data_IF_388721786641
#
_entry.id   IF_388721786641
#
_cell.length_a   1.000
_cell.length_b   1.000
_cell.length_c   1.000
_cell.angle_alpha   90.00
_cell.angle_beta   90.00
_cell.angle_gamma   90.00
#
_symmetry.space_group_name_H-M   'P 1'
#
loop_
_entity.id
_entity.type
_entity.pdbx_description
1 polymer ?
2 non-polymer ?
3 water ?
#
# COMPACT_ATOMS: atom_id res chain seq x y z
N UNK A 2 -14.24 -16.93 -20.19
CA UNK A 2 -13.80 -16.08 -19.09
C UNK A 2 -13.87 -16.83 -17.75
N UNK A 3 -12.73 -16.97 -17.08
CA UNK A 3 -12.72 -17.60 -15.77
C UNK A 3 -12.97 -16.56 -14.68
N UNK A 4 -13.84 -16.93 -13.74
CA UNK A 4 -14.10 -16.03 -12.63
C UNK A 4 -12.84 -15.88 -11.77
N UNK A 5 -12.59 -14.69 -11.23
CA UNK A 5 -11.58 -14.58 -10.17
C UNK A 5 -11.95 -15.49 -9.01
N UNK A 6 -10.96 -16.16 -8.47
CA UNK A 6 -11.16 -17.08 -7.36
C UNK A 6 -10.44 -16.49 -6.15
N UNK A 7 -11.21 -16.19 -5.09
CA UNK A 7 -10.71 -15.51 -3.91
C UNK A 7 -10.44 -16.54 -2.81
N UNK A 8 -9.21 -16.58 -2.32
CA UNK A 8 -8.81 -17.54 -1.30
C UNK A 8 -8.67 -16.79 0.03
N UNK A 9 -9.61 -17.02 0.94
CA UNK A 9 -9.60 -16.35 2.23
C UNK A 9 -10.45 -17.15 3.22
N UNK A 10 -10.33 -16.77 4.49
CA UNK A 10 -11.28 -17.26 5.48
C UNK A 10 -12.66 -16.75 5.15
N UNK A 11 -13.68 -17.46 5.63
CA UNK A 11 -15.06 -17.01 5.43
C UNK A 11 -15.30 -15.86 6.40
N UNK A 12 -14.78 -14.69 6.04
CA UNK A 12 -14.77 -13.55 6.93
C UNK A 12 -14.58 -12.30 6.10
N UNK A 13 -14.94 -11.16 6.68
CA UNK A 13 -14.59 -9.87 6.11
C UNK A 13 -13.10 -9.77 5.97
N UNK A 14 -12.43 -9.47 7.09
CA UNK A 14 -10.99 -9.36 7.14
C UNK A 14 -10.42 -8.57 5.98
N UNK A 15 -9.26 -9.01 5.49
CA UNK A 15 -8.55 -8.28 4.46
C UNK A 15 -9.05 -8.53 3.07
N UNK A 16 -10.05 -9.42 2.89
CA UNK A 16 -10.54 -9.73 1.56
C UNK A 16 -11.73 -8.91 1.14
N UNK A 17 -12.38 -8.22 2.09
CA UNK A 17 -13.68 -7.63 1.80
C UNK A 17 -13.58 -6.46 0.83
N UNK A 18 -12.51 -5.67 0.89
CA UNK A 18 -12.41 -4.54 -0.03
C UNK A 18 -12.26 -5.01 -1.48
N UNK A 19 -11.73 -6.22 -1.67
CA UNK A 19 -11.66 -6.83 -3.00
C UNK A 19 -13.02 -7.35 -3.43
N UNK A 20 -13.72 -8.06 -2.54
CA UNK A 20 -15.07 -8.50 -2.90
C UNK A 20 -15.88 -7.31 -3.35
N UNK A 21 -15.80 -6.23 -2.58
CA UNK A 21 -16.47 -5.00 -2.94
C UNK A 21 -16.10 -4.53 -4.33
N UNK A 22 -14.79 -4.51 -4.64
CA UNK A 22 -14.36 -3.89 -5.89
C UNK A 22 -14.81 -4.73 -7.07
N UNK A 23 -14.64 -6.04 -7.00
CA UNK A 23 -15.17 -6.94 -8.02
C UNK A 23 -16.66 -6.70 -8.20
N UNK A 24 -17.42 -6.73 -7.10
CA UNK A 24 -18.85 -6.58 -7.20
C UNK A 24 -19.23 -5.23 -7.80
N UNK A 25 -18.54 -4.16 -7.40
CA UNK A 25 -18.88 -2.85 -7.98
C UNK A 25 -18.52 -2.78 -9.45
N UNK A 26 -17.58 -3.61 -9.91
CA UNK A 26 -17.27 -3.68 -11.33
C UNK A 26 -18.18 -4.67 -12.05
N UNK A 27 -19.13 -5.28 -11.35
CA UNK A 27 -20.04 -6.23 -11.96
C UNK A 27 -19.39 -7.53 -12.35
N UNK A 28 -18.22 -7.82 -11.82
CA UNK A 28 -17.51 -9.05 -12.13
C UNK A 28 -17.93 -10.13 -11.13
N UNK A 29 -18.45 -11.23 -11.64
CA UNK A 29 -18.74 -12.37 -10.81
C UNK A 29 -17.45 -13.03 -10.36
N UNK A 30 -17.39 -13.41 -9.09
CA UNK A 30 -16.23 -14.13 -8.57
C UNK A 30 -16.67 -15.30 -7.71
N UNK A 31 -15.73 -16.22 -7.52
CA UNK A 31 -15.93 -17.42 -6.74
C UNK A 31 -15.03 -17.34 -5.51
N UNK A 32 -15.44 -17.98 -4.42
CA UNK A 32 -14.68 -17.97 -3.18
C UNK A 32 -14.36 -19.40 -2.77
N UNK A 33 -13.09 -19.68 -2.53
CA UNK A 33 -12.67 -20.93 -1.90
C UNK A 33 -12.26 -20.55 -0.48
N UNK A 34 -13.02 -21.03 0.49
CA UNK A 34 -12.82 -20.62 1.87
C UNK A 34 -11.77 -21.48 2.52
N UNK A 35 -10.81 -20.83 3.18
CA UNK A 35 -9.90 -21.54 4.08
C UNK A 35 -10.70 -21.87 5.33
N UNK A 36 -10.98 -23.15 5.54
CA UNK A 36 -11.72 -23.60 6.70
C UNK A 36 -10.83 -24.17 7.79
N UNK A 37 -9.73 -24.82 7.41
CA UNK A 37 -8.84 -25.49 8.34
C UNK A 37 -7.43 -24.97 8.21
N UNK A 38 -6.69 -25.02 9.32
CA UNK A 38 -5.25 -24.80 9.27
C UNK A 38 -4.61 -25.72 8.24
N UNK A 39 -5.18 -26.90 8.02
CA UNK A 39 -4.73 -27.75 6.92
C UNK A 39 -5.00 -27.11 5.56
N UNK A 40 -6.09 -26.34 5.44
CA UNK A 40 -6.38 -25.71 4.15
C UNK A 40 -5.31 -24.72 3.76
N UNK A 41 -4.80 -23.95 4.73
CA UNK A 41 -3.82 -22.92 4.46
C UNK A 41 -2.45 -23.54 4.20
N UNK A 42 -2.15 -24.64 4.90
CA UNK A 42 -0.87 -25.29 4.67
C UNK A 42 -0.79 -25.86 3.28
N UNK A 43 -1.91 -26.33 2.73
CA UNK A 43 -1.82 -26.87 1.39
C UNK A 43 -1.87 -25.79 0.33
N UNK A 44 -2.29 -24.57 0.69
CA UNK A 44 -2.06 -23.44 -0.21
C UNK A 44 -0.58 -23.07 -0.24
N UNK A 45 0.07 -23.03 0.92
CA UNK A 45 1.49 -22.72 0.99
C UNK A 45 2.31 -23.74 0.21
N UNK A 46 2.06 -25.03 0.46
CA UNK A 46 2.89 -26.07 -0.13
C UNK A 46 2.63 -26.24 -1.62
N UNK A 47 1.46 -25.87 -2.09
CA UNK A 47 1.26 -25.86 -3.53
C UNK A 47 1.99 -24.69 -4.21
N UNK A 48 2.68 -23.85 -3.44
CA UNK A 48 3.37 -22.70 -4.00
C UNK A 48 2.46 -21.56 -4.41
N UNK A 49 1.30 -21.43 -3.76
CA UNK A 49 0.34 -20.43 -4.23
C UNK A 49 0.39 -19.13 -3.44
N UNK A 50 1.09 -19.10 -2.31
CA UNK A 50 1.12 -17.95 -1.41
C UNK A 50 2.55 -17.42 -1.34
N UNK A 51 2.86 -16.40 -2.15
CA UNK A 51 4.25 -15.99 -2.29
C UNK A 51 4.88 -15.66 -0.94
N UNK A 52 4.11 -15.05 -0.06
CA UNK A 52 4.60 -14.73 1.28
C UNK A 52 3.90 -15.56 2.34
N UNK A 53 3.38 -16.73 1.94
CA UNK A 53 2.74 -17.69 2.84
C UNK A 53 1.48 -17.14 3.50
N UNK A 54 0.90 -16.09 2.93
CA UNK A 54 -0.26 -15.43 3.52
C UNK A 54 -1.39 -15.33 2.50
N UNK A 55 -2.61 -15.29 3.00
CA UNK A 55 -3.74 -14.87 2.19
C UNK A 55 -4.10 -13.46 2.70
N UNK A 56 -4.96 -12.70 1.99
CA UNK A 56 -5.72 -12.88 0.74
C UNK A 56 -4.88 -13.38 -0.40
N UNK A 57 -5.45 -14.27 -1.19
CA UNK A 57 -4.89 -14.61 -2.47
C UNK A 57 -6.04 -14.72 -3.46
N UNK A 58 -5.89 -14.06 -4.60
CA UNK A 58 -6.86 -14.06 -5.66
C UNK A 58 -6.20 -14.69 -6.88
N UNK A 59 -6.82 -15.74 -7.42
CA UNK A 59 -6.46 -16.21 -8.75
C UNK A 59 -7.23 -15.42 -9.77
N UNK A 60 -6.52 -14.67 -10.60
CA UNK A 60 -7.15 -13.89 -11.66
C UNK A 60 -6.22 -13.84 -12.85
N UNK A 61 -6.75 -14.18 -14.03
CA UNK A 61 -5.99 -14.17 -15.27
C UNK A 61 -4.75 -15.07 -15.17
N UNK A 62 -4.95 -16.28 -14.65
CA UNK A 62 -3.89 -17.28 -14.64
C UNK A 62 -2.69 -16.95 -13.79
N UNK A 63 -2.82 -16.00 -12.87
CA UNK A 63 -1.76 -15.71 -11.91
C UNK A 63 -2.35 -15.67 -10.51
N UNK A 64 -1.49 -15.79 -9.52
CA UNK A 64 -1.91 -15.93 -8.13
C UNK A 64 -1.39 -14.73 -7.34
N UNK A 65 -2.25 -13.74 -7.13
CA UNK A 65 -1.87 -12.47 -6.54
C UNK A 65 -2.11 -12.48 -5.04
N UNK A 66 -1.05 -12.17 -4.27
CA UNK A 66 -1.25 -11.85 -2.86
C UNK A 66 -0.93 -10.38 -2.64
N UNK A 67 -1.14 -9.93 -1.40
CA UNK A 67 -1.00 -8.54 -0.97
C UNK A 67 -2.20 -7.73 -1.45
N UNK A 68 -3.07 -7.36 -0.49
CA UNK A 68 -4.32 -6.69 -0.79
C UNK A 68 -4.15 -5.56 -1.78
N UNK A 69 -3.16 -4.69 -1.53
CA UNK A 69 -2.97 -3.53 -2.38
C UNK A 69 -2.65 -3.93 -3.81
N UNK A 70 -1.88 -5.00 -3.97
CA UNK A 70 -1.57 -5.48 -5.32
C UNK A 70 -2.83 -6.01 -6.00
N UNK A 71 -3.62 -6.80 -5.26
CA UNK A 71 -4.90 -7.31 -5.75
C UNK A 71 -5.83 -6.16 -6.14
N UNK A 72 -6.04 -5.21 -5.23
CA UNK A 72 -6.91 -4.07 -5.52
C UNK A 72 -6.43 -3.28 -6.73
N UNK A 73 -5.12 -2.93 -6.76
CA UNK A 73 -4.58 -2.15 -7.86
C UNK A 73 -4.86 -2.82 -9.20
N UNK A 74 -4.62 -4.13 -9.26
CA UNK A 74 -4.82 -4.86 -10.51
C UNK A 74 -6.28 -4.81 -10.93
N UNK A 75 -7.18 -5.19 -10.02
CA UNK A 75 -8.59 -5.16 -10.34
C UNK A 75 -9.02 -3.76 -10.76
N UNK A 76 -8.60 -2.74 -9.99
CA UNK A 76 -9.02 -1.39 -10.35
C UNK A 76 -8.49 -0.99 -11.72
N UNK A 77 -7.33 -1.51 -12.12
CA UNK A 77 -6.81 -1.19 -13.44
C UNK A 77 -7.52 -2.00 -14.52
N UNK A 78 -7.70 -3.31 -14.29
CA UNK A 78 -8.37 -4.12 -15.31
C UNK A 78 -9.72 -3.53 -15.67
N UNK A 79 -10.47 -3.05 -14.68
CA UNK A 79 -11.85 -2.66 -14.92
C UNK A 79 -12.06 -1.15 -14.90
N UNK A 80 -11.01 -0.37 -15.13
CA UNK A 80 -11.11 1.08 -15.34
C UNK A 80 -11.72 1.79 -14.14
N UNK A 81 -11.38 1.32 -12.95
CA UNK A 81 -11.75 1.99 -11.72
C UNK A 81 -10.56 2.70 -11.08
N UNK A 82 -9.42 2.74 -11.76
CA UNK A 82 -8.24 3.42 -11.25
C UNK A 82 -8.05 4.81 -11.83
N UNK A 83 -9.13 5.46 -12.26
CA UNK A 83 -8.99 6.79 -12.83
C UNK A 83 -8.39 6.76 -14.23
N UNK A 84 -8.06 7.96 -14.72
CA UNK A 84 -7.67 8.13 -16.13
C UNK A 84 -6.21 8.49 -16.36
N UNK A 85 -5.48 8.95 -15.34
CA UNK A 85 -4.07 9.28 -15.54
C UNK A 85 -3.36 9.25 -14.19
N UNK A 86 -2.05 9.55 -14.23
CA UNK A 86 -1.23 9.51 -13.01
C UNK A 86 -1.75 10.46 -11.95
N UNK A 87 -2.25 11.62 -12.37
CA UNK A 87 -2.64 12.60 -11.37
C UNK A 87 -3.93 12.19 -10.68
N UNK A 88 -4.84 11.52 -11.39
CA UNK A 88 -6.03 10.96 -10.75
C UNK A 88 -5.68 9.78 -9.86
N UNK A 89 -4.73 8.93 -10.29
CA UNK A 89 -4.29 7.83 -9.43
C UNK A 89 -3.70 8.36 -8.13
N UNK A 90 -3.04 9.51 -8.18
CA UNK A 90 -2.44 10.03 -6.95
C UNK A 90 -3.52 10.48 -5.98
N UNK A 91 -4.59 11.10 -6.49
CA UNK A 91 -5.75 11.38 -5.65
C UNK A 91 -6.39 10.08 -5.17
N UNK A 92 -6.60 9.15 -6.10
CA UNK A 92 -7.25 7.88 -5.76
C UNK A 92 -6.45 7.12 -4.71
N UNK A 93 -5.13 6.98 -4.93
CA UNK A 93 -4.27 6.32 -3.94
C UNK A 93 -4.30 7.05 -2.62
N UNK A 94 -4.13 8.37 -2.66
CA UNK A 94 -4.12 9.15 -1.43
C UNK A 94 -5.41 8.95 -0.64
N UNK A 95 -6.56 9.16 -1.29
CA UNK A 95 -7.85 8.91 -0.64
C UNK A 95 -7.95 7.48 -0.12
N UNK A 96 -7.62 6.50 -0.96
CA UNK A 96 -7.78 5.11 -0.56
C UNK A 96 -6.91 4.78 0.65
N UNK A 97 -5.66 5.25 0.66
CA UNK A 97 -4.76 4.91 1.76
C UNK A 97 -5.24 5.52 3.07
N UNK A 98 -5.79 6.73 3.03
CA UNK A 98 -6.46 7.26 4.21
C UNK A 98 -7.63 6.38 4.64
N UNK A 99 -8.50 6.04 3.68
CA UNK A 99 -9.62 5.14 3.96
C UNK A 99 -9.12 3.82 4.54
N UNK A 100 -8.00 3.32 4.03
CA UNK A 100 -7.47 2.05 4.55
C UNK A 100 -6.99 2.20 5.99
N UNK A 101 -6.43 3.36 6.34
CA UNK A 101 -5.96 3.57 7.71
C UNK A 101 -7.12 3.61 8.70
N UNK A 102 -8.18 4.34 8.37
CA UNK A 102 -9.29 4.43 9.31
C UNK A 102 -9.96 3.07 9.45
N UNK A 103 -10.21 2.41 8.32
CA UNK A 103 -10.72 1.04 8.34
C UNK A 103 -9.88 0.19 9.27
N UNK A 104 -8.56 0.33 9.22
CA UNK A 104 -7.69 -0.45 10.08
C UNK A 104 -8.05 -0.27 11.55
N UNK A 105 -8.23 0.98 11.99
CA UNK A 105 -8.55 1.23 13.39
C UNK A 105 -9.91 0.68 13.81
N UNK A 106 -10.67 0.05 12.90
CA UNK A 106 -12.02 -0.41 13.22
C UNK A 106 -12.15 -1.91 12.99
N UNK A 121 -10.96 0.64 25.70
CA UNK A 121 -10.77 1.86 24.94
C UNK A 121 -11.34 1.71 23.53
N UNK A 122 -11.72 2.85 22.92
CA UNK A 122 -12.10 2.91 21.51
C UNK A 122 -11.71 4.27 20.96
N UNK A 123 -10.44 4.44 20.58
CA UNK A 123 -9.90 5.76 20.25
C UNK A 123 -10.38 6.29 18.90
N UNK A 124 -10.65 5.39 17.93
CA UNK A 124 -10.88 5.79 16.54
C UNK A 124 -12.10 6.69 16.34
N UNK A 125 -12.99 6.81 17.33
CA UNK A 125 -14.14 7.70 17.17
C UNK A 125 -13.68 9.12 16.87
N UNK A 126 -12.64 9.59 17.54
CA UNK A 126 -12.14 10.95 17.32
C UNK A 126 -11.62 11.11 15.89
N UNK A 127 -10.69 10.26 15.47
CA UNK A 127 -10.10 10.35 14.14
C UNK A 127 -11.17 10.32 13.05
N UNK A 128 -12.16 9.42 13.21
CA UNK A 128 -13.29 9.37 12.28
C UNK A 128 -13.98 10.73 12.21
N UNK A 129 -14.42 11.24 13.36
CA UNK A 129 -15.22 12.46 13.41
C UNK A 129 -14.39 13.69 13.08
N UNK A 130 -13.13 13.74 13.52
CA UNK A 130 -12.36 14.98 13.43
C UNK A 130 -11.26 14.99 12.37
N UNK A 131 -10.88 13.84 11.80
CA UNK A 131 -9.82 13.82 10.81
C UNK A 131 -10.29 13.27 9.47
N UNK A 132 -10.77 12.03 9.45
CA UNK A 132 -10.98 11.39 8.16
C UNK A 132 -12.27 11.85 7.50
N UNK A 133 -13.38 11.84 8.23
CA UNK A 133 -14.65 12.20 7.59
C UNK A 133 -14.69 13.65 7.14
N UNK A 134 -14.20 14.61 7.93
CA UNK A 134 -14.10 15.99 7.41
C UNK A 134 -13.31 16.08 6.13
N UNK A 135 -12.22 15.31 6.04
CA UNK A 135 -11.39 15.31 4.84
C UNK A 135 -12.18 14.89 3.61
N UNK A 136 -13.01 13.85 3.73
CA UNK A 136 -13.69 13.37 2.54
C UNK A 136 -14.95 14.17 2.23
N UNK A 137 -15.59 14.75 3.24
CA UNK A 137 -16.65 15.73 2.94
C UNK A 137 -16.07 16.94 2.21
N UNK A 138 -14.90 17.42 2.64
CA UNK A 138 -14.26 18.54 1.95
C UNK A 138 -13.94 18.20 0.50
N UNK A 139 -13.47 16.97 0.25
CA UNK A 139 -13.27 16.54 -1.14
C UNK A 139 -14.55 16.71 -1.94
N UNK A 140 -15.67 16.20 -1.40
CA UNK A 140 -16.95 16.28 -2.08
C UNK A 140 -17.47 17.71 -2.12
N UNK A 141 -17.15 18.52 -1.11
CA UNK A 141 -17.49 19.93 -1.18
C UNK A 141 -16.75 20.62 -2.32
N UNK A 142 -15.48 20.28 -2.52
CA UNK A 142 -14.61 21.06 -3.40
C UNK A 142 -15.10 21.07 -4.84
N UNK A 143 -15.54 19.92 -5.36
CA UNK A 143 -16.00 19.85 -6.73
C UNK A 143 -17.49 19.60 -6.87
N UNK A 144 -18.18 19.27 -5.78
CA UNK A 144 -19.60 19.07 -5.78
C UNK A 144 -20.11 17.89 -6.57
N UNK A 145 -19.27 17.25 -7.38
CA UNK A 145 -19.70 16.21 -8.30
C UNK A 145 -20.07 14.92 -7.55
N UNK A 146 -20.66 13.98 -8.29
CA UNK A 146 -21.21 12.77 -7.69
C UNK A 146 -20.13 11.86 -7.13
N UNK A 147 -18.95 11.84 -7.73
CA UNK A 147 -17.90 10.92 -7.36
C UNK A 147 -16.71 11.70 -6.82
N UNK A 148 -15.81 10.98 -6.15
CA UNK A 148 -14.69 11.64 -5.48
C UNK A 148 -13.68 12.21 -6.47
N UNK A 149 -13.49 11.56 -7.62
CA UNK A 149 -12.34 11.78 -8.47
C UNK A 149 -12.73 11.63 -9.93
N UNK A 150 -12.40 12.65 -10.73
CA UNK A 150 -12.70 12.60 -12.15
C UNK A 150 -14.17 12.60 -12.54
N UNK A 151 -15.08 12.97 -11.63
CA UNK A 151 -16.52 12.96 -11.92
C UNK A 151 -16.91 11.66 -12.62
N UNK A 152 -16.33 10.55 -12.15
CA UNK A 152 -16.64 9.24 -12.69
C UNK A 152 -16.41 8.26 -11.55
N UNK A 153 -17.16 7.17 -11.55
CA UNK A 153 -16.98 6.16 -10.51
C UNK A 153 -15.57 5.60 -10.58
N UNK A 154 -14.88 5.62 -9.45
CA UNK A 154 -13.61 4.92 -9.35
C UNK A 154 -13.64 4.05 -8.10
N UNK A 155 -12.61 3.20 -7.98
CA UNK A 155 -12.47 2.32 -6.82
C UNK A 155 -12.67 3.05 -5.49
N UNK A 156 -12.18 4.28 -5.39
CA UNK A 156 -12.17 4.94 -4.08
C UNK A 156 -13.56 5.37 -3.68
N UNK A 157 -14.47 5.56 -4.64
CA UNK A 157 -15.87 5.71 -4.25
C UNK A 157 -16.34 4.46 -3.54
N UNK A 158 -15.96 3.29 -4.04
CA UNK A 158 -16.35 2.03 -3.42
C UNK A 158 -15.67 1.85 -2.07
N UNK A 159 -14.39 2.22 -1.96
CA UNK A 159 -13.75 2.11 -0.64
C UNK A 159 -14.44 3.04 0.36
N UNK A 160 -14.81 4.24 -0.07
CA UNK A 160 -15.43 5.18 0.85
C UNK A 160 -16.78 4.67 1.31
N UNK A 161 -17.64 4.25 0.37
CA UNK A 161 -18.91 3.64 0.73
C UNK A 161 -18.69 2.52 1.73
N UNK A 162 -17.70 1.66 1.46
CA UNK A 162 -17.39 0.59 2.40
C UNK A 162 -16.99 1.15 3.76
N UNK A 163 -16.17 2.19 3.79
CA UNK A 163 -15.82 2.78 5.08
C UNK A 163 -17.05 3.30 5.78
N UNK A 164 -17.89 4.03 5.06
CA UNK A 164 -19.08 4.64 5.65
C UNK A 164 -20.02 3.58 6.22
N UNK A 165 -20.09 2.40 5.59
CA UNK A 165 -20.90 1.33 6.14
C UNK A 165 -20.33 0.84 7.47
N UNK A 166 -19.01 0.75 7.58
CA UNK A 166 -18.43 0.26 8.82
C UNK A 166 -18.49 1.32 9.90
N UNK A 167 -18.48 2.60 9.52
CA UNK A 167 -18.58 3.65 10.51
C UNK A 167 -19.98 3.65 11.10
N UNK A 168 -20.98 3.46 10.24
CA UNK A 168 -22.35 3.30 10.70
C UNK A 168 -22.48 2.13 11.69
N UNK A 169 -21.91 0.96 11.33
CA UNK A 169 -21.87 -0.15 12.28
C UNK A 169 -21.17 0.25 13.56
N UNK A 170 -20.13 1.06 13.44
CA UNK A 170 -19.34 1.46 14.60
C UNK A 170 -20.13 2.38 15.51
N UNK A 171 -20.96 3.24 14.91
CA UNK A 171 -21.55 4.39 15.57
C UNK A 171 -22.16 5.31 14.52
N UNK A 172 -23.44 5.10 14.20
CA UNK A 172 -24.11 5.89 13.17
C UNK A 172 -24.24 7.36 13.51
N UNK A 173 -23.79 7.77 14.70
CA UNK A 173 -23.80 9.19 15.05
C UNK A 173 -22.60 9.93 14.46
N UNK A 174 -21.54 9.23 14.09
CA UNK A 174 -20.41 9.92 13.48
C UNK A 174 -20.73 10.41 12.08
N UNK A 175 -21.72 9.81 11.41
CA UNK A 175 -22.16 10.29 10.11
C UNK A 175 -23.07 11.50 10.17
N UNK A 176 -23.46 11.94 11.38
CA UNK A 176 -24.52 12.93 11.52
C UNK A 176 -24.16 14.26 10.86
N UNK A 177 -22.94 14.76 11.11
CA UNK A 177 -22.59 16.11 10.73
C UNK A 177 -22.18 16.26 9.26
N UNK A 178 -22.28 15.22 8.44
CA UNK A 178 -21.60 15.19 7.15
C UNK A 178 -22.61 14.99 6.02
N UNK A 179 -23.33 16.06 5.67
CA UNK A 179 -24.47 15.88 4.73
C UNK A 179 -24.06 15.42 3.34
N UNK A 180 -22.89 15.80 2.86
CA UNK A 180 -22.49 15.38 1.52
C UNK A 180 -22.13 13.88 1.49
N UNK A 181 -21.34 13.44 2.47
CA UNK A 181 -21.09 12.01 2.62
C UNK A 181 -22.39 11.22 2.66
N UNK A 182 -23.37 11.71 3.44
CA UNK A 182 -24.67 11.04 3.55
C UNK A 182 -25.32 10.84 2.18
N UNK A 183 -25.48 11.94 1.42
CA UNK A 183 -26.04 11.80 0.08
C UNK A 183 -25.17 10.90 -0.78
N UNK A 184 -23.85 11.00 -0.62
CA UNK A 184 -22.91 10.15 -1.37
C UNK A 184 -23.17 8.68 -1.10
N UNK A 185 -23.13 8.30 0.18
CA UNK A 185 -23.52 6.96 0.61
C UNK A 185 -24.78 6.47 -0.10
N UNK A 186 -25.89 7.21 0.08
CA UNK A 186 -27.15 6.81 -0.56
C UNK A 186 -26.97 6.75 -2.07
N UNK A 187 -26.21 7.68 -2.63
CA UNK A 187 -26.08 7.73 -4.07
C UNK A 187 -25.33 6.49 -4.58
N UNK A 188 -24.20 6.14 -3.96
CA UNK A 188 -23.46 4.97 -4.44
C UNK A 188 -24.19 3.69 -4.08
N UNK A 189 -24.79 3.64 -2.89
CA UNK A 189 -25.54 2.43 -2.52
C UNK A 189 -26.50 2.01 -3.63
N UNK A 190 -27.05 2.98 -4.37
CA UNK A 190 -28.09 2.70 -5.35
C UNK A 190 -27.55 2.47 -6.75
N UNK A 191 -26.25 2.32 -6.91
CA UNK A 191 -25.75 1.90 -8.20
C UNK A 191 -26.16 0.45 -8.45
N UNK A 192 -26.57 0.11 -9.69
CA UNK A 192 -26.97 -1.26 -10.01
C UNK A 192 -26.04 -2.32 -9.43
N UNK A 193 -24.77 -2.27 -9.82
CA UNK A 193 -23.82 -3.26 -9.33
C UNK A 193 -23.66 -3.17 -7.81
N UNK A 194 -23.70 -1.96 -7.26
CA UNK A 194 -23.53 -1.82 -5.82
C UNK A 194 -24.75 -2.37 -5.09
N UNK A 195 -25.94 -1.89 -5.47
CA UNK A 195 -27.20 -2.38 -4.88
C UNK A 195 -27.23 -3.90 -4.86
N UNK A 196 -26.80 -4.53 -5.96
CA UNK A 196 -26.79 -5.99 -6.04
C UNK A 196 -25.94 -6.61 -4.94
N UNK A 197 -24.79 -5.99 -4.64
CA UNK A 197 -23.90 -6.54 -3.61
C UNK A 197 -24.42 -6.22 -2.21
N UNK A 198 -25.15 -5.12 -2.05
CA UNK A 198 -25.76 -4.83 -0.76
C UNK A 198 -26.95 -5.74 -0.46
N UNK A 199 -27.61 -6.28 -1.49
CA UNK A 199 -28.76 -7.12 -1.29
C UNK A 199 -28.40 -8.29 -0.38
N UNK A 200 -29.38 -8.84 0.35
CA UNK A 200 -29.15 -10.10 1.07
C UNK A 200 -28.76 -11.21 0.09
N UNK A 201 -28.04 -12.20 0.61
CA UNK A 201 -27.63 -13.31 -0.21
C UNK A 201 -26.37 -13.09 -1.05
N UNK A 202 -25.78 -11.88 -1.06
CA UNK A 202 -24.56 -11.65 -1.81
C UNK A 202 -23.36 -12.16 -1.02
N UNK A 203 -22.18 -12.12 -1.65
CA UNK A 203 -20.95 -12.55 -0.98
C UNK A 203 -20.42 -11.53 0.01
N UNK A 204 -21.08 -10.38 0.14
CA UNK A 204 -20.73 -9.41 1.17
C UNK A 204 -20.74 -10.08 2.54
N UNK A 205 -19.75 -9.73 3.36
CA UNK A 205 -19.47 -10.43 4.60
C UNK A 205 -19.87 -9.61 5.81
N UNK A 206 -20.30 -10.26 6.89
CA UNK A 206 -20.55 -9.56 8.15
C UNK A 206 -19.29 -9.42 8.99
N UNK A 207 -19.36 -8.48 9.95
CA UNK A 207 -18.39 -8.45 11.04
C UNK A 207 -18.43 -9.78 11.76
N UNK A 208 -17.27 -10.42 11.91
CA UNK A 208 -17.22 -11.85 12.21
C UNK A 208 -16.77 -12.15 13.64
N UNK A 209 -17.18 -11.30 14.60
CA UNK A 209 -17.38 -11.72 16.00
C UNK A 209 -16.25 -12.57 16.58
N UNK A 210 -16.43 -13.88 16.57
CA UNK A 210 -15.43 -14.83 17.07
C UNK A 210 -15.24 -15.98 16.08
N UNK B 2 13.98 19.88 -14.17
CA UNK B 2 12.62 20.39 -14.35
C UNK B 2 12.15 21.17 -13.12
N UNK B 3 11.35 20.51 -12.27
CA UNK B 3 10.93 21.04 -10.99
C UNK B 3 11.44 20.13 -9.89
N UNK B 4 11.73 20.70 -8.71
CA UNK B 4 12.30 19.91 -7.63
C UNK B 4 11.18 19.48 -6.69
N UNK B 5 10.96 18.18 -6.52
CA UNK B 5 10.02 17.72 -5.49
C UNK B 5 10.50 18.11 -4.11
N UNK B 6 9.56 18.20 -3.19
CA UNK B 6 9.79 18.82 -1.90
C UNK B 6 9.31 17.90 -0.80
N UNK B 7 10.23 17.21 -0.16
CA UNK B 7 9.84 16.20 0.82
C UNK B 7 9.68 16.87 2.18
N UNK B 8 8.49 16.74 2.75
CA UNK B 8 8.20 17.24 4.08
C UNK B 8 8.21 16.07 5.05
N UNK B 9 9.30 15.93 5.79
CA UNK B 9 9.38 14.87 6.78
C UNK B 9 10.26 15.35 7.92
N UNK B 10 10.40 14.49 8.93
CA UNK B 10 11.44 14.67 9.91
C UNK B 10 12.81 14.44 9.25
N UNK B 11 13.87 14.77 10.00
CA UNK B 11 15.23 14.47 9.55
C UNK B 11 15.57 13.04 9.98
N UNK B 12 14.93 12.10 9.30
CA UNK B 12 15.07 10.69 9.66
C UNK B 12 14.67 9.84 8.47
N UNK B 13 14.99 8.54 8.56
CA UNK B 13 14.58 7.56 7.57
C UNK B 13 13.06 7.48 7.57
N UNK B 14 12.52 6.76 8.54
CA UNK B 14 11.09 6.72 8.76
C UNK B 14 10.36 6.33 7.50
N UNK B 15 9.20 6.95 7.30
CA UNK B 15 8.33 6.60 6.19
C UNK B 15 8.70 7.33 4.91
N UNK B 16 9.71 8.20 4.96
CA UNK B 16 10.09 8.99 3.80
C UNK B 16 11.23 8.39 3.02
N UNK B 17 12.02 7.48 3.62
CA UNK B 17 13.28 7.07 3.00
C UNK B 17 13.06 6.39 1.67
N UNK B 18 12.01 5.56 1.55
CA UNK B 18 11.76 4.83 0.32
C UNK B 18 11.49 5.77 -0.85
N UNK B 19 10.92 6.95 -0.58
CA UNK B 19 10.71 7.96 -1.61
C UNK B 19 12.02 8.65 -2.00
N UNK B 20 12.86 8.98 -1.01
CA UNK B 20 14.18 9.52 -1.31
C UNK B 20 14.93 8.57 -2.23
N UNK B 21 15.04 7.31 -1.80
CA UNK B 21 15.59 6.26 -2.65
C UNK B 21 15.01 6.31 -4.06
N UNK B 22 13.69 6.28 -4.17
CA UNK B 22 13.07 6.16 -5.49
C UNK B 22 13.35 7.40 -6.32
N UNK B 23 13.25 8.58 -5.72
CA UNK B 23 13.62 9.80 -6.44
C UNK B 23 15.09 9.75 -6.84
N UNK B 24 15.94 9.29 -5.92
CA UNK B 24 17.37 9.23 -6.21
C UNK B 24 17.64 8.30 -7.38
N UNK B 25 17.04 7.12 -7.37
CA UNK B 25 17.34 6.15 -8.43
C UNK B 25 16.88 6.66 -9.80
N UNK B 26 15.84 7.49 -9.84
CA UNK B 26 15.41 8.05 -11.10
C UNK B 26 16.23 9.25 -11.53
N UNK B 27 17.26 9.62 -10.77
CA UNK B 27 18.04 10.81 -11.09
C UNK B 27 17.25 12.08 -10.92
N UNK B 28 16.36 12.14 -9.96
CA UNK B 28 15.55 13.32 -9.72
C UNK B 28 16.06 13.97 -8.45
N UNK B 29 16.65 15.15 -8.62
CA UNK B 29 17.08 15.93 -7.47
C UNK B 29 15.85 16.41 -6.70
N UNK B 30 15.96 16.37 -5.38
CA UNK B 30 14.88 16.82 -4.53
C UNK B 30 15.46 17.55 -3.33
N UNK B 31 14.66 18.46 -2.78
CA UNK B 31 14.97 19.14 -1.54
C UNK B 31 13.97 18.74 -0.46
N UNK B 32 14.37 18.94 0.79
CA UNK B 32 13.57 18.59 1.94
C UNK B 32 13.42 19.81 2.84
N UNK B 33 12.20 20.05 3.33
CA UNK B 33 12.04 20.87 4.53
C UNK B 33 11.84 19.92 5.71
N UNK B 34 12.88 19.78 6.51
CA UNK B 34 12.78 18.94 7.68
C UNK B 34 11.83 19.57 8.70
N UNK B 35 11.31 18.71 9.58
CA UNK B 35 10.37 19.08 10.62
C UNK B 35 11.04 18.74 11.94
N UNK B 36 11.46 19.76 12.68
CA UNK B 36 12.01 19.54 14.02
C UNK B 36 11.13 20.12 15.11
N UNK B 37 10.50 21.25 14.87
CA UNK B 37 9.59 21.86 15.83
C UNK B 37 8.16 21.44 15.53
N UNK B 38 7.43 21.07 16.60
CA UNK B 38 6.02 20.73 16.47
C UNK B 38 5.22 21.85 15.79
N UNK B 39 5.69 23.10 15.88
CA UNK B 39 5.02 24.19 15.16
C UNK B 39 5.13 24.04 13.65
N UNK B 40 6.26 23.52 13.16
CA UNK B 40 6.40 23.23 11.73
C UNK B 40 5.30 22.30 11.25
N UNK B 41 5.10 21.19 11.95
CA UNK B 41 4.01 20.28 11.66
C UNK B 41 2.66 20.99 11.76
N UNK B 42 2.47 21.77 12.82
CA UNK B 42 1.27 22.57 12.96
C UNK B 42 1.14 23.59 11.82
N UNK B 43 2.22 24.32 11.52
CA UNK B 43 2.16 25.26 10.42
C UNK B 43 1.79 24.57 9.11
N UNK B 44 2.15 23.29 8.99
CA UNK B 44 1.74 22.49 7.84
C UNK B 44 0.28 22.06 7.95
N UNK B 45 -0.14 21.61 9.14
CA UNK B 45 -1.54 21.30 9.37
C UNK B 45 -2.42 22.53 9.11
N UNK B 46 -2.21 23.60 9.89
CA UNK B 46 -3.08 24.78 9.83
C UNK B 46 -3.13 25.41 8.44
N UNK B 47 -2.05 25.29 7.65
CA UNK B 47 -2.06 25.85 6.31
C UNK B 47 -2.76 24.96 5.28
N UNK B 48 -3.29 23.82 5.69
CA UNK B 48 -4.00 22.94 4.77
C UNK B 48 -3.10 22.17 3.83
N UNK B 49 -2.06 21.53 4.37
CA UNK B 49 -1.08 20.84 3.54
C UNK B 49 -1.07 19.32 3.68
N UNK B 50 -1.65 18.78 4.75
CA UNK B 50 -1.66 17.34 5.00
C UNK B 50 -3.12 16.89 5.07
N UNK B 51 -3.65 16.35 3.97
CA UNK B 51 -5.05 15.94 3.87
C UNK B 51 -5.54 15.22 5.13
N UNK B 52 -4.68 14.39 5.71
CA UNK B 52 -4.99 13.68 6.94
C UNK B 52 -4.11 14.15 8.10
N UNK B 53 -3.55 15.35 8.01
CA UNK B 53 -2.74 15.93 9.09
C UNK B 53 -1.56 15.04 9.45
N UNK B 54 -0.94 14.42 8.44
CA UNK B 54 0.17 13.51 8.67
C UNK B 54 1.28 13.76 7.66
N UNK B 55 2.51 13.49 8.08
CA UNK B 55 3.63 13.43 7.15
C UNK B 55 3.92 11.94 6.96
N UNK B 56 4.62 11.55 5.89
CA UNK B 56 5.24 12.26 4.77
C UNK B 56 4.29 13.09 3.93
N UNK B 57 4.81 14.14 3.30
CA UNK B 57 4.07 14.85 2.28
C UNK B 57 5.09 15.39 1.27
N UNK B 58 4.73 15.33 0.00
CA UNK B 58 5.64 15.65 -1.08
C UNK B 58 4.92 16.59 -2.04
N UNK B 59 5.45 17.80 -2.18
CA UNK B 59 5.01 18.70 -3.25
C UNK B 59 5.71 18.31 -4.53
N UNK B 60 4.92 18.03 -5.57
CA UNK B 60 5.45 17.58 -6.85
C UNK B 60 4.39 17.81 -7.91
N UNK B 61 4.82 18.34 -9.06
CA UNK B 61 3.96 18.79 -10.15
C UNK B 61 2.68 19.45 -9.64
N UNK B 62 2.79 20.24 -8.57
CA UNK B 62 1.69 21.05 -8.11
C UNK B 62 0.67 20.36 -7.22
N UNK B 63 0.99 19.20 -6.66
CA UNK B 63 0.13 18.53 -5.70
C UNK B 63 0.78 18.52 -4.34
N UNK B 64 -0.05 18.46 -3.29
CA UNK B 64 0.44 18.24 -1.93
C UNK B 64 0.17 16.78 -1.55
N UNK B 65 0.88 15.89 -2.24
CA UNK B 65 0.62 14.47 -2.12
C UNK B 65 1.01 13.98 -0.73
N UNK B 66 0.08 13.30 -0.06
CA UNK B 66 0.33 12.70 1.24
C UNK B 66 0.07 11.19 1.12
N UNK B 67 0.44 10.46 2.17
CA UNK B 67 0.36 8.98 2.24
C UNK B 67 1.47 8.31 1.44
N UNK B 68 2.34 7.55 2.12
CA UNK B 68 3.54 6.99 1.50
C UNK B 68 3.26 6.36 0.14
N UNK B 69 2.24 5.51 0.05
CA UNK B 69 2.04 4.71 -1.14
C UNK B 69 1.56 5.54 -2.31
N UNK B 70 0.76 6.57 -2.05
CA UNK B 70 0.36 7.45 -3.13
C UNK B 70 1.57 8.20 -3.68
N UNK B 71 2.48 8.60 -2.79
CA UNK B 71 3.73 9.23 -3.22
C UNK B 71 4.55 8.28 -4.08
N UNK B 72 4.81 7.07 -3.57
CA UNK B 72 5.63 6.12 -4.30
C UNK B 72 5.02 5.76 -5.64
N UNK B 73 3.69 5.56 -5.69
CA UNK B 73 3.06 5.16 -6.97
C UNK B 73 3.21 6.29 -7.99
N UNK B 74 2.99 7.53 -7.57
CA UNK B 74 3.01 8.63 -8.53
C UNK B 74 4.41 8.81 -9.10
N UNK B 75 5.41 8.92 -8.21
CA UNK B 75 6.80 9.02 -8.62
C UNK B 75 7.18 7.87 -9.55
N UNK B 76 6.71 6.66 -9.25
CA UNK B 76 7.11 5.52 -10.06
C UNK B 76 6.49 5.60 -11.45
N UNK B 77 5.22 5.97 -11.54
CA UNK B 77 4.62 6.13 -12.86
C UNK B 77 5.30 7.26 -13.63
N UNK B 78 5.55 8.39 -12.95
CA UNK B 78 6.14 9.57 -13.60
C UNK B 78 7.45 9.25 -14.30
N UNK B 79 8.34 8.52 -13.63
CA UNK B 79 9.67 8.21 -14.15
C UNK B 79 9.79 6.74 -14.56
N UNK B 80 8.73 6.20 -15.15
CA UNK B 80 8.69 4.83 -15.72
C UNK B 80 9.46 3.81 -14.88
N UNK B 81 9.25 3.85 -13.57
CA UNK B 81 9.71 2.79 -12.69
C UNK B 81 8.57 1.85 -12.28
N UNK B 82 7.40 2.02 -12.89
CA UNK B 82 6.24 1.20 -12.57
C UNK B 82 5.96 0.15 -13.62
N UNK B 83 6.97 -0.22 -14.41
CA UNK B 83 6.86 -1.35 -15.31
C UNK B 83 6.13 -1.01 -16.60
N UNK B 84 5.94 -2.06 -17.41
CA UNK B 84 5.34 -1.86 -18.73
C UNK B 84 3.83 -1.82 -18.70
N UNK B 85 3.19 -2.81 -18.06
CA UNK B 85 1.75 -3.01 -18.20
C UNK B 85 1.15 -3.43 -16.86
N UNK B 86 -0.18 -3.49 -16.81
CA UNK B 86 -0.88 -3.75 -15.56
C UNK B 86 -0.52 -5.09 -14.95
N UNK B 87 -0.09 -6.06 -15.77
CA UNK B 87 0.33 -7.35 -15.20
C UNK B 87 1.68 -7.24 -14.53
N UNK B 88 2.58 -6.41 -15.06
CA UNK B 88 3.86 -6.18 -14.40
C UNK B 88 3.69 -5.36 -13.12
N UNK B 89 2.82 -4.34 -13.16
CA UNK B 89 2.50 -3.66 -11.91
C UNK B 89 1.94 -4.63 -10.88
N UNK B 90 1.23 -5.67 -11.31
CA UNK B 90 0.73 -6.63 -10.35
C UNK B 90 1.89 -7.33 -9.65
N UNK B 91 2.89 -7.74 -10.44
CA UNK B 91 4.08 -8.34 -9.85
C UNK B 91 4.83 -7.33 -9.00
N UNK B 92 4.93 -6.11 -9.48
CA UNK B 92 5.67 -5.07 -8.77
C UNK B 92 4.97 -4.74 -7.44
N UNK B 93 3.67 -4.47 -7.47
CA UNK B 93 2.93 -4.15 -6.25
C UNK B 93 3.05 -5.28 -5.23
N UNK B 94 2.89 -6.52 -5.69
CA UNK B 94 2.96 -7.65 -4.78
C UNK B 94 4.33 -7.71 -4.13
N UNK B 95 5.38 -7.62 -4.93
CA UNK B 95 6.74 -7.67 -4.40
C UNK B 95 6.98 -6.52 -3.43
N UNK B 96 6.60 -5.29 -3.84
CA UNK B 96 6.82 -4.11 -3.02
C UNK B 96 6.09 -4.20 -1.69
N UNK B 97 4.88 -4.75 -1.70
CA UNK B 97 4.10 -4.85 -0.48
C UNK B 97 4.73 -5.85 0.48
N UNK B 98 5.27 -6.96 -0.04
CA UNK B 98 6.03 -7.85 0.83
C UNK B 98 7.23 -7.15 1.43
N UNK B 99 8.03 -6.49 0.58
CA UNK B 99 9.16 -5.70 1.05
C UNK B 99 8.71 -4.72 2.14
N UNK B 100 7.59 -4.04 1.90
CA UNK B 100 7.09 -3.10 2.92
C UNK B 100 6.78 -3.82 4.23
N UNK B 101 6.17 -5.01 4.15
CA UNK B 101 5.82 -5.72 5.39
C UNK B 101 7.06 -6.04 6.22
N UNK B 102 8.13 -6.51 5.57
CA UNK B 102 9.34 -6.86 6.31
C UNK B 102 10.02 -5.61 6.84
N UNK B 103 10.12 -4.56 6.01
CA UNK B 103 10.72 -3.29 6.44
C UNK B 103 10.02 -2.76 7.68
N UNK B 104 8.71 -2.62 7.59
CA UNK B 104 7.89 -2.27 8.74
C UNK B 104 8.23 -3.12 9.96
N UNK B 105 8.49 -4.42 9.76
CA UNK B 105 8.78 -5.29 10.89
C UNK B 105 10.12 -4.96 11.53
N UNK B 106 11.09 -4.56 10.72
CA UNK B 106 12.43 -4.30 11.22
C UNK B 106 12.51 -2.93 11.89
N UNK B 107 12.08 -1.88 11.18
CA UNK B 107 12.12 -0.53 11.73
C UNK B 107 11.26 -0.38 12.98
N UNK B 108 10.31 -1.27 13.20
CA UNK B 108 9.47 -1.19 14.39
C UNK B 108 10.06 -1.93 15.59
N UNK B 109 11.13 -2.71 15.38
CA UNK B 109 11.77 -3.39 16.50
C UNK B 109 12.39 -2.42 17.48
N UNK B 110 12.83 -1.26 17.00
CA UNK B 110 13.47 -0.27 17.85
C UNK B 110 12.41 0.64 18.49
N UNK B 111 11.13 0.25 18.37
CA UNK B 111 10.05 1.12 18.84
C UNK B 111 9.22 0.38 19.87
N UNK B 112 9.08 -0.93 19.71
CA UNK B 112 8.19 -1.71 20.57
C UNK B 112 8.70 -1.70 22.01
N UNK B 113 7.87 -2.11 22.95
CA UNK B 113 8.34 -2.34 24.32
C UNK B 113 9.50 -3.33 24.35
N UNK B 114 10.58 -2.99 25.04
CA UNK B 114 11.66 -3.99 25.25
C UNK B 114 11.18 -5.22 25.98
N UNK B 115 10.03 -5.14 26.65
CA UNK B 115 9.17 -6.26 26.98
C UNK B 115 9.27 -7.35 25.89
N UNK B 116 9.09 -6.95 24.63
CA UNK B 116 8.98 -7.89 23.54
C UNK B 116 10.03 -7.73 22.43
N UNK B 117 10.95 -6.76 22.53
CA UNK B 117 12.10 -6.68 21.61
C UNK B 117 12.62 -8.04 21.17
N UNK B 118 12.88 -8.91 22.13
CA UNK B 118 13.63 -10.11 21.84
C UNK B 118 12.84 -11.06 20.94
N UNK B 119 11.57 -11.36 21.29
CA UNK B 119 10.81 -12.33 20.50
C UNK B 119 10.35 -11.73 19.18
N UNK B 120 9.96 -10.45 19.17
CA UNK B 120 9.72 -9.81 17.89
C UNK B 120 10.99 -9.76 17.04
N UNK B 121 12.17 -9.67 17.68
CA UNK B 121 13.41 -9.73 16.92
C UNK B 121 13.61 -11.12 16.34
N UNK B 122 13.46 -12.16 17.17
CA UNK B 122 13.51 -13.51 16.63
C UNK B 122 12.46 -13.73 15.56
N UNK B 123 11.38 -12.95 15.59
CA UNK B 123 10.36 -13.08 14.55
C UNK B 123 10.86 -12.49 13.24
N UNK B 124 11.24 -11.22 13.24
CA UNK B 124 11.78 -10.59 12.05
C UNK B 124 12.88 -11.47 11.42
N UNK B 125 13.84 -11.91 12.22
CA UNK B 125 14.90 -12.73 11.66
C UNK B 125 14.32 -13.98 11.03
N UNK B 126 13.37 -14.63 11.71
CA UNK B 126 12.72 -15.80 11.14
C UNK B 126 12.03 -15.46 9.82
N UNK B 127 11.20 -14.41 9.81
CA UNK B 127 10.53 -13.97 8.60
C UNK B 127 11.54 -13.59 7.51
N UNK B 128 12.62 -12.88 7.90
CA UNK B 128 13.64 -12.52 6.93
C UNK B 128 14.20 -13.75 6.22
N UNK B 129 14.63 -14.75 7.00
CA UNK B 129 15.36 -15.90 6.43
C UNK B 129 14.43 -16.98 5.89
N UNK B 130 13.19 -17.05 6.36
CA UNK B 130 12.34 -18.18 5.97
C UNK B 130 11.16 -17.81 5.10
N UNK B 131 10.77 -16.53 5.07
CA UNK B 131 9.63 -16.09 4.28
C UNK B 131 10.03 -15.14 3.16
N UNK B 132 10.58 -13.96 3.47
CA UNK B 132 10.74 -12.93 2.44
C UNK B 132 11.99 -13.11 1.59
N UNK B 133 13.15 -13.33 2.21
CA UNK B 133 14.34 -13.51 1.38
C UNK B 133 14.23 -14.73 0.49
N UNK B 134 13.82 -15.91 0.98
CA UNK B 134 13.54 -17.01 0.04
C UNK B 134 12.64 -16.59 -1.10
N UNK B 135 11.59 -15.81 -0.79
CA UNK B 135 10.60 -15.45 -1.80
C UNK B 135 11.23 -14.68 -2.95
N UNK B 136 12.14 -13.76 -2.64
CA UNK B 136 12.80 -12.99 -3.68
C UNK B 136 14.04 -13.67 -4.24
N UNK B 137 14.75 -14.50 -3.45
CA UNK B 137 15.78 -15.33 -4.05
C UNK B 137 15.18 -16.21 -5.14
N UNK B 138 14.01 -16.78 -4.87
CA UNK B 138 13.33 -17.59 -5.87
C UNK B 138 13.01 -16.80 -7.13
N UNK B 139 12.36 -15.65 -6.95
CA UNK B 139 11.94 -14.84 -8.10
C UNK B 139 13.12 -14.61 -9.04
N UNK B 140 14.29 -14.37 -8.48
CA UNK B 140 15.48 -14.22 -9.30
C UNK B 140 15.89 -15.56 -9.93
N UNK B 141 15.70 -16.66 -9.20
CA UNK B 141 16.03 -17.99 -9.71
C UNK B 141 14.92 -18.56 -10.61
N UNK B 142 13.68 -18.13 -10.42
CA UNK B 142 12.60 -18.63 -11.27
C UNK B 142 12.81 -18.22 -12.73
N UNK B 143 13.45 -17.07 -12.95
CA UNK B 143 13.63 -16.58 -14.31
C UNK B 143 15.08 -16.23 -14.66
N UNK B 144 16.00 -16.29 -13.71
CA UNK B 144 17.40 -16.00 -13.95
C UNK B 144 17.67 -14.74 -14.77
N UNK B 145 17.10 -13.62 -14.37
CA UNK B 145 17.31 -12.35 -15.05
C UNK B 145 17.88 -11.32 -14.08
N UNK B 146 18.22 -10.16 -14.63
CA UNK B 146 18.99 -9.18 -13.88
C UNK B 146 18.13 -8.38 -12.90
N UNK B 147 16.82 -8.40 -13.10
CA UNK B 147 15.92 -7.59 -12.31
C UNK B 147 14.70 -8.41 -11.94
N UNK B 148 13.93 -7.85 -11.00
CA UNK B 148 12.80 -8.57 -10.45
C UNK B 148 11.71 -8.78 -11.49
N UNK B 149 11.39 -7.74 -12.27
CA UNK B 149 10.18 -7.79 -13.08
C UNK B 149 10.47 -7.28 -14.49
N UNK B 150 10.02 -8.03 -15.49
CA UNK B 150 10.09 -7.56 -16.86
C UNK B 150 11.49 -7.38 -17.39
N UNK B 151 12.49 -7.96 -16.72
CA UNK B 151 13.86 -7.96 -17.20
C UNK B 151 14.41 -6.55 -17.43
N UNK B 152 13.84 -5.58 -16.72
CA UNK B 152 14.34 -4.21 -16.74
C UNK B 152 14.07 -3.56 -15.38
N UNK B 153 14.87 -2.55 -15.07
CA UNK B 153 14.81 -1.87 -13.78
C UNK B 153 13.41 -1.33 -13.51
N UNK B 154 12.85 -1.67 -12.34
CA UNK B 154 11.61 -1.08 -11.85
C UNK B 154 11.79 -0.59 -10.41
N UNK B 155 10.80 0.17 -9.95
CA UNK B 155 10.79 0.69 -8.57
C UNK B 155 11.08 -0.39 -7.53
N UNK B 156 10.68 -1.64 -7.79
CA UNK B 156 10.79 -2.65 -6.74
C UNK B 156 12.22 -3.18 -6.62
N UNK B 157 13.03 -3.09 -7.68
CA UNK B 157 14.46 -3.36 -7.56
C UNK B 157 15.08 -2.43 -6.53
N UNK B 158 14.72 -1.15 -6.57
CA UNK B 158 15.21 -0.17 -5.61
C UNK B 158 14.71 -0.50 -4.21
N UNK B 159 13.41 -0.81 -4.08
CA UNK B 159 12.86 -1.19 -2.79
C UNK B 159 13.62 -2.38 -2.20
N UNK B 160 13.84 -3.42 -3.02
CA UNK B 160 14.52 -4.61 -2.52
C UNK B 160 15.96 -4.29 -2.09
N UNK B 161 16.71 -3.53 -2.90
CA UNK B 161 18.05 -3.13 -2.51
C UNK B 161 18.03 -2.42 -1.16
N UNK B 162 17.18 -1.40 -1.05
CA UNK B 162 16.98 -0.72 0.22
C UNK B 162 16.75 -1.71 1.36
N UNK B 163 15.90 -2.73 1.12
CA UNK B 163 15.64 -3.71 2.18
C UNK B 163 16.90 -4.53 2.46
N UNK B 164 17.59 -4.97 1.41
CA UNK B 164 18.83 -5.71 1.60
C UNK B 164 19.83 -4.91 2.42
N UNK B 165 19.92 -3.61 2.20
CA UNK B 165 20.75 -2.78 3.07
C UNK B 165 20.32 -2.89 4.53
N UNK B 166 19.01 -2.82 4.80
CA UNK B 166 18.57 -2.80 6.19
C UNK B 166 18.70 -4.18 6.83
N UNK B 167 18.60 -5.24 6.04
CA UNK B 167 18.83 -6.57 6.59
C UNK B 167 20.26 -6.69 7.06
N UNK B 168 21.19 -6.21 6.24
CA UNK B 168 22.62 -6.25 6.58
C UNK B 168 22.90 -5.46 7.85
N UNK B 169 22.35 -4.25 7.97
CA UNK B 169 22.42 -3.52 9.24
C UNK B 169 21.85 -4.37 10.38
N UNK B 170 20.62 -4.85 10.20
CA UNK B 170 19.93 -5.55 11.27
C UNK B 170 20.66 -6.85 11.65
N UNK B 171 21.14 -7.58 10.65
CA UNK B 171 21.91 -8.79 10.88
C UNK B 171 22.47 -9.27 9.54
N UNK B 172 23.74 -8.94 9.28
CA UNK B 172 24.33 -9.25 7.98
C UNK B 172 24.42 -10.74 7.73
N UNK B 173 24.37 -11.56 8.77
CA UNK B 173 24.48 -13.01 8.56
C UNK B 173 23.30 -13.55 7.77
N UNK B 174 22.14 -12.90 7.87
CA UNK B 174 20.93 -13.44 7.26
C UNK B 174 21.01 -13.54 5.74
N UNK B 175 21.96 -12.84 5.11
CA UNK B 175 22.01 -12.78 3.67
C UNK B 175 22.80 -13.91 3.03
N UNK B 176 23.63 -14.62 3.80
CA UNK B 176 24.68 -15.44 3.19
C UNK B 176 24.15 -16.67 2.50
N UNK B 177 22.95 -17.12 2.83
CA UNK B 177 22.36 -18.27 2.15
C UNK B 177 21.55 -17.87 0.93
N UNK B 178 21.69 -16.64 0.45
CA UNK B 178 20.92 -16.12 -0.68
C UNK B 178 21.89 -15.54 -1.69
N UNK B 179 22.36 -16.36 -2.63
CA UNK B 179 23.42 -15.91 -3.55
C UNK B 179 22.95 -14.89 -4.57
N UNK B 180 21.82 -15.15 -5.23
CA UNK B 180 21.34 -14.23 -6.25
C UNK B 180 21.04 -12.85 -5.67
N UNK B 181 20.35 -12.81 -4.52
CA UNK B 181 20.15 -11.53 -3.84
C UNK B 181 21.49 -10.86 -3.57
N UNK B 182 22.50 -11.64 -3.18
CA UNK B 182 23.83 -11.07 -2.97
C UNK B 182 24.38 -10.51 -4.27
N UNK B 183 24.27 -11.29 -5.36
CA UNK B 183 24.67 -10.77 -6.66
C UNK B 183 23.78 -9.60 -7.05
N UNK B 184 22.46 -9.74 -6.81
CA UNK B 184 21.50 -8.67 -7.12
C UNK B 184 21.87 -7.39 -6.37
N UNK B 185 22.20 -7.51 -5.10
CA UNK B 185 22.57 -6.33 -4.31
C UNK B 185 23.75 -5.58 -4.96
N UNK B 186 24.81 -6.30 -5.35
CA UNK B 186 25.93 -5.57 -5.95
C UNK B 186 25.55 -5.03 -7.33
N UNK B 187 24.86 -5.83 -8.15
CA UNK B 187 24.37 -5.32 -9.43
C UNK B 187 23.66 -3.97 -9.25
N UNK B 188 22.59 -3.93 -8.44
CA UNK B 188 21.83 -2.70 -8.29
C UNK B 188 22.65 -1.61 -7.63
N UNK B 189 23.49 -1.97 -6.64
CA UNK B 189 24.27 -0.95 -5.94
C UNK B 189 25.20 -0.18 -6.86
N UNK B 190 25.60 -0.77 -7.98
CA UNK B 190 26.53 -0.09 -8.88
C UNK B 190 25.86 0.61 -10.05
N UNK B 191 24.52 0.61 -10.11
CA UNK B 191 23.87 1.50 -11.06
C UNK B 191 24.22 2.94 -10.71
N UNK B 192 24.46 3.80 -11.71
CA UNK B 192 24.97 5.15 -11.45
C UNK B 192 24.19 5.94 -10.40
N UNK B 193 22.89 6.13 -10.62
CA UNK B 193 22.11 6.93 -9.67
C UNK B 193 22.06 6.27 -8.30
N UNK B 194 22.10 4.94 -8.25
CA UNK B 194 22.12 4.26 -6.97
C UNK B 194 23.46 4.46 -6.29
N UNK B 195 24.55 4.15 -6.99
CA UNK B 195 25.90 4.43 -6.48
C UNK B 195 25.98 5.86 -5.98
N UNK B 196 25.47 6.82 -6.76
CA UNK B 196 25.50 8.23 -6.33
C UNK B 196 24.82 8.42 -4.98
N UNK B 197 23.76 7.65 -4.71
CA UNK B 197 22.98 7.84 -3.48
C UNK B 197 23.64 7.15 -2.31
N UNK B 198 24.28 6.00 -2.55
CA UNK B 198 25.10 5.37 -1.54
C UNK B 198 26.32 6.22 -1.16
N UNK B 199 26.76 7.10 -2.04
CA UNK B 199 27.96 7.88 -1.76
C UNK B 199 27.75 8.71 -0.49
N UNK B 200 28.81 8.94 0.28
CA UNK B 200 28.69 9.81 1.44
C UNK B 200 28.28 11.20 1.00
N UNK B 201 27.71 11.96 1.93
CA UNK B 201 27.26 13.29 1.64
C UNK B 201 25.90 13.39 0.99
N UNK B 202 25.26 12.27 0.59
CA UNK B 202 23.96 12.29 -0.07
C UNK B 202 22.84 12.44 0.95
N UNK B 203 21.62 12.61 0.44
CA UNK B 203 20.41 12.76 1.23
C UNK B 203 19.96 11.46 1.88
N UNK B 204 20.65 10.35 1.61
CA UNK B 204 20.36 9.09 2.28
C UNK B 204 20.46 9.26 3.80
N UNK B 205 19.58 8.56 4.54
CA UNK B 205 19.50 8.79 5.97
C UNK B 205 19.99 7.59 6.79
N UNK B 206 20.63 7.84 7.93
CA UNK B 206 21.04 6.72 8.79
C UNK B 206 19.89 6.24 9.66
N UNK B 207 20.08 5.05 10.23
CA UNK B 207 19.22 4.59 11.31
C UNK B 207 19.31 5.56 12.47
N UNK B 208 18.16 6.05 12.91
CA UNK B 208 18.10 7.03 14.00
C UNK B 208 18.04 6.31 15.35
N UNK B 209 18.36 7.06 16.41
CA UNK B 209 18.20 6.61 17.79
C UNK B 209 17.52 7.72 18.60
N UNK B 210 16.20 7.62 18.76
CA UNK B 210 15.45 8.62 19.49
C UNK B 210 14.16 8.03 20.06
X LIG C 1 0.18 -7.15 3.77
X LIG C 1 -0.57 -8.39 3.60
X LIG C 1 -1.83 -8.12 2.80
X LIG C 1 -2.36 -9.05 2.15
X LIG C 1 -2.30 -6.97 2.84
X LIG C 1 -0.89 -9.00 4.96
X LIG C 1 -1.49 -10.39 4.77
X LIG C 1 -1.81 -11.06 6.09
X LIG C 1 -1.48 -10.48 7.24
X LIG C 1 -2.41 -12.25 6.00
X LIG C 1 -2.82 -13.12 7.10
X LIG C 1 -2.04 -14.42 7.11
X LIG C 1 -2.11 -15.26 6.05
X LIG C 1 -4.30 -13.47 6.86
X LIG C 1 -5.44 -12.13 7.30
X LIG C 1 -1.29 -14.69 8.20
X LIG C 1 -0.46 -15.86 8.45
X LIG C 1 0.96 -15.48 8.86
X LIG C 1 1.29 -14.27 8.84
X LIG C 1 1.76 -16.39 9.19
#
# INVERSE_FOLDING_TARGET
MAEKPKLHYFNARGRMESTRWLLAAAGVEFEEKFIKSAEDLDKLRNDGYLMFQQVPMVEIDGMKLVQTRAILNYIASKYNLYGKDMKERALIDMYSEGILDLTEMIIQLVICPPDQREAKTALAKDRTKNRYLPAFEKVLKSHGQDYLVGNRLTRVDIHLLELLLYVEEFDASLLTSFPLLKAFKSRISSLPNVKKFLQPGSQRKPAMDAKQIEEARKIFRF
MAEKPKLHYFNARGRMESTRWLLAAAGVEFEEKFIKSAEDLDKLRNDGYLMFQQVPMVEIDGMKLVQTRAILNYIASKYNLYGKDMKERALIDMYSEGILDLTEMIIQLVICPPDQREAKTALAKDRTKNRYLPAFEKVLKSHGQDYLVGNRLTRVDIHLLELLLYVEEFDASLLTSFPLLKAFKSRISSLPNVKKFLQPGSQRKPAMDAKQIEEARKIFRF
GSH N1 CA1 C1 O11 O12 CB1 CG1 CD1 OE1 N2 CA2 C2 O2 CB2 SG2 N3 CA3 C3 O31 O32
#
